data_IF_947811067457
#
_entry.id   IF_947811067457
#
_cell.length_a   1.000
_cell.length_b   1.000
_cell.length_c   1.000
_cell.angle_alpha   90.00
_cell.angle_beta   90.00
_cell.angle_gamma   90.00
#
_symmetry.space_group_name_H-M   'P 1'
#
loop_
_entity.id
_entity.type
_entity.pdbx_description
1 polymer ?
#
# COMPACT_ATOMS: atom_id res chain seq x y z
N UNK A 1 13.42 -34.27 -3.59
CA UNK A 1 12.45 -34.13 -4.62
C UNK A 1 11.89 -32.79 -4.12
N UNK A 2 12.03 -31.40 -4.48
CA UNK A 2 10.71 -30.72 -3.98
C UNK A 2 9.48 -30.38 -4.72
N UNK A 3 8.65 -30.38 -3.88
CA UNK A 3 7.05 -30.62 -4.80
C UNK A 3 6.75 -28.92 -4.96
N UNK A 4 7.30 -28.17 -5.96
CA UNK A 4 6.80 -27.46 -6.04
C UNK A 4 5.11 -26.85 -5.55
N UNK A 5 4.18 -26.55 -4.32
CA UNK A 5 3.38 -26.64 -3.81
C UNK A 5 2.82 -25.38 -5.21
N UNK A 6 1.91 -25.80 -5.92
CA UNK A 6 1.32 -24.83 -6.68
C UNK A 6 -0.28 -24.39 -6.19
N UNK A 7 -0.59 -22.85 -5.86
CA UNK A 7 -1.84 -23.17 -5.28
C UNK A 7 -2.32 -21.86 -6.48
N UNK A 8 -3.50 -21.85 -6.89
CA UNK A 8 -4.55 -21.17 -7.90
C UNK A 8 -5.49 -20.27 -7.32
N UNK A 9 -4.85 -18.59 -7.90
CA UNK A 9 -5.45 -17.51 -6.59
C UNK A 9 -5.78 -16.32 -8.03
N UNK A 10 -6.70 -15.79 -7.71
CA UNK A 10 -6.88 -14.53 -8.32
C UNK A 10 -6.10 -13.35 -8.82
N UNK A 11 -5.15 -12.93 -9.54
CA UNK A 11 -4.80 -11.96 -9.49
C UNK A 11 -5.44 -10.91 -9.34
N UNK A 12 -4.66 -9.98 -8.18
CA UNK A 12 -4.77 -8.83 -7.92
C UNK A 12 -5.51 -7.82 -8.81
N UNK A 13 -4.32 -7.62 -9.83
CA UNK A 13 -4.95 -6.76 -11.11
C UNK A 13 -5.98 -6.90 -11.51
N UNK A 14 -5.84 -8.36 -12.42
CA UNK A 14 -6.72 -8.26 -13.51
C UNK A 14 -7.84 -9.62 -13.53
N UNK A 15 -7.72 -10.04 -12.15
CA UNK A 15 -8.74 -11.24 -11.37
C UNK A 15 -8.50 -12.37 -12.19
N UNK A 16 -8.16 -12.65 -13.54
CA UNK A 16 -7.41 -14.41 -14.30
C UNK A 16 -7.11 -14.80 -12.95
N UNK A 17 -7.39 -16.19 -13.00
CA UNK A 17 -6.36 -17.04 -12.13
C UNK A 17 -4.72 -17.32 -12.63
N UNK A 18 -4.02 -17.32 -11.74
CA UNK A 18 -2.88 -17.02 -12.00
C UNK A 18 -2.42 -18.28 -11.06
N UNK A 19 -1.04 -18.82 -11.65
CA UNK A 19 -0.43 -19.80 -10.46
C UNK A 19 0.01 -19.29 -9.69
N UNK A 20 0.14 -19.16 -8.80
CA UNK A 20 1.00 -18.70 -7.22
C UNK A 20 1.98 -20.14 -6.55
N UNK A 21 3.29 -19.72 -6.66
CA UNK A 21 4.20 -21.33 -5.93
C UNK A 21 4.23 -20.37 -4.64
N UNK A 22 3.64 -21.46 -3.63
CA UNK A 22 4.21 -21.80 -2.09
C UNK A 22 4.99 -22.35 -2.11
N UNK A 23 6.40 -22.28 -1.27
CA UNK A 23 7.11 -23.06 -0.57
C UNK A 23 6.57 -22.66 0.52
N UNK A 24 6.77 -23.51 1.55
CA UNK A 24 6.38 -23.75 3.45
C UNK A 24 6.65 -25.25 3.81
N UNK A 25 7.16 -25.09 5.34
CA UNK A 25 7.23 -24.24 5.74
C UNK A 25 8.74 -23.99 5.99
N UNK A 26 9.44 -24.83 4.77
CA UNK A 26 10.95 -24.65 5.14
C UNK A 26 11.70 -24.00 4.23
N UNK A 27 11.01 -22.80 3.74
CA UNK A 27 11.65 -22.08 2.72
C UNK A 27 10.62 -21.46 2.20
N UNK A 28 9.71 -20.33 2.26
CA UNK A 28 8.96 -19.67 1.74
C UNK A 28 9.66 -18.73 0.86
N UNK A 29 9.21 -18.93 -0.13
CA UNK A 29 9.41 -18.02 -1.32
C UNK A 29 7.52 -18.16 -1.94
N UNK A 30 6.73 -17.26 -1.42
CA UNK A 30 5.30 -17.09 -2.23
C UNK A 30 5.76 -15.99 -3.17
N UNK A 31 5.58 -16.56 -4.81
CA UNK A 31 5.48 -16.32 -6.04
C UNK A 31 4.15 -16.33 -6.71
N UNK A 32 3.48 -14.90 -7.25
CA UNK A 32 2.91 -14.92 -8.18
C UNK A 32 3.52 -14.44 -9.20
N UNK A 33 3.32 -15.07 -10.67
CA UNK A 33 3.48 -14.30 -11.99
C UNK A 33 2.53 -14.60 -12.76
N UNK A 34 1.52 -13.15 -12.55
CA UNK A 34 0.53 -13.39 -13.93
C UNK A 34 0.57 -13.28 -15.17
N UNK A 35 0.32 -14.92 -16.11
CA UNK A 35 0.62 -14.12 -17.15
C UNK A 35 -0.19 -13.62 -17.97
N UNK A 36 -1.34 -12.96 -17.54
CA UNK A 36 -2.39 -12.54 -18.49
C UNK A 36 -1.85 -10.93 -18.46
N UNK A 37 -1.62 -10.54 -17.49
CA UNK A 37 -1.40 -8.68 -17.54
C UNK A 37 0.16 -8.22 -16.75
N UNK A 38 1.02 -9.33 -17.02
CA UNK A 38 2.36 -9.32 -16.17
C UNK A 38 2.75 -9.06 -15.12
N UNK A 39 1.82 -8.65 -13.86
CA UNK A 39 1.77 -8.44 -12.59
C UNK A 39 2.46 -9.55 -11.90
N UNK A 40 3.53 -8.79 -11.06
CA UNK A 40 4.62 -9.79 -9.99
C UNK A 40 4.47 -9.54 -8.90
N UNK A 41 4.45 -10.77 -7.81
CA UNK A 41 4.62 -10.35 -6.69
C UNK A 41 5.61 -11.43 -5.93
N UNK A 42 6.71 -10.98 -5.08
CA UNK A 42 7.47 -12.11 -4.23
C UNK A 42 7.51 -11.83 -2.97
N UNK A 43 8.13 -12.60 -2.25
CA UNK A 43 8.68 -12.36 -0.98
C UNK A 43 10.36 -11.35 -1.11
N UNK A 44 10.78 -11.30 -2.11
CA UNK A 44 12.07 -10.45 -2.42
C UNK A 44 12.22 -9.41 -1.91
N UNK A 45 12.75 -9.03 -1.23
CA UNK A 45 13.55 -7.34 -0.88
C UNK A 45 13.74 -6.67 -1.91
N UNK A 46 13.50 -5.48 -2.72
CA UNK A 46 14.04 -5.34 -3.93
C UNK A 46 13.90 -5.83 -5.34
N UNK A 47 12.71 -6.47 -5.13
CA UNK A 47 12.47 -7.17 -6.56
C UNK A 47 12.40 -6.22 -7.62
N UNK A 48 13.29 -6.14 -8.85
CA UNK A 48 12.80 -5.14 -9.76
C UNK A 48 11.43 -5.30 -9.98
N UNK A 49 11.09 -6.51 -10.51
CA UNK A 49 9.35 -6.97 -10.80
C UNK A 49 8.08 -6.12 -9.62
N UNK A 50 7.96 -6.33 -8.65
CA UNK A 50 7.39 -6.09 -8.09
C UNK A 50 7.89 -4.26 -7.91
N UNK A 51 9.25 -3.91 -7.88
CA UNK A 51 9.15 -2.47 -7.91
C UNK A 51 8.39 -2.01 -8.91
N UNK A 52 8.33 -2.44 -10.41
CA UNK A 52 7.81 -1.93 -11.86
C UNK A 52 6.19 -1.75 -11.28
N UNK A 53 5.99 -3.10 -10.85
CA UNK A 53 4.07 -3.24 -10.52
C UNK A 53 3.80 -2.34 -9.39
N UNK A 54 4.71 -2.00 -8.31
CA UNK A 54 3.71 -0.75 -7.66
C UNK A 54 4.42 0.72 -8.37
N UNK A 55 5.53 0.61 -9.49
CA UNK A 55 5.14 1.95 -10.31
C UNK A 55 3.75 1.93 -11.05
N UNK A 56 3.64 0.90 -11.57
CA UNK A 56 2.26 0.90 -13.10
C UNK A 56 0.81 1.00 -12.13
N UNK A 57 0.87 0.71 -10.84
CA UNK A 57 -0.06 0.99 -10.22
C UNK A 57 0.01 2.39 -9.77
N UNK A 58 0.78 3.11 -9.17
CA UNK A 58 1.48 4.25 -8.65
C UNK A 58 0.92 5.26 -9.85
N UNK A 59 1.30 4.91 -10.97
CA UNK A 59 1.51 5.69 -12.28
C UNK A 59 -0.75 5.39 -12.70
N UNK A 60 -0.80 4.36 -12.68
CA UNK A 60 -2.09 4.47 -13.23
C UNK A 60 -3.32 4.86 -12.16
N UNK A 61 -3.27 4.58 -10.44
CA UNK A 61 -4.41 4.96 -9.94
C UNK A 61 -3.91 6.49 -9.40
N UNK A 62 -2.79 6.81 -9.45
CA UNK A 62 -2.38 8.20 -8.44
C UNK A 62 -1.97 9.60 -9.19
N UNK A 63 -1.45 8.84 -10.89
CA UNK A 63 -1.31 9.76 -11.62
C UNK A 63 0.42 10.27 -11.92
N UNK A 64 0.93 9.27 -10.60
CA UNK A 64 2.59 9.58 -10.43
C UNK A 64 3.93 8.85 -11.45
N UNK A 65 4.30 9.79 -12.05
CA UNK A 65 5.28 10.06 -12.99
C UNK A 65 6.84 9.88 -12.35
N UNK A 66 7.30 10.38 -11.76
CA UNK A 66 8.39 10.76 -11.34
C UNK A 66 8.66 10.80 -9.70
N UNK A 67 9.60 10.99 -9.32
CA UNK A 67 9.81 10.95 -7.49
C UNK A 67 9.38 12.63 -7.17
N UNK A 68 9.21 13.65 -8.10
CA UNK A 68 8.68 14.92 -7.49
C UNK A 68 7.10 14.88 -7.83
N UNK A 69 6.55 14.33 -8.38
CA UNK A 69 4.77 13.67 -8.05
C UNK A 69 4.82 13.18 -6.65
N UNK A 70 5.79 12.19 -6.78
CA UNK A 70 5.64 11.03 -5.15
C UNK A 70 5.75 11.72 -3.73
N UNK A 71 6.58 12.92 -4.16
CA UNK A 71 7.06 14.03 -2.89
C UNK A 71 5.56 14.61 -2.51
N UNK A 72 5.04 15.77 -3.80
CA UNK A 72 3.92 16.29 -3.47
C UNK A 72 2.66 15.32 -3.21
N UNK A 73 2.72 13.97 -3.81
CA UNK A 73 1.43 13.54 -3.27
C UNK A 73 1.80 13.02 -1.78
N UNK A 74 3.26 13.13 -1.31
CA UNK A 74 3.17 12.65 -0.08
C UNK A 74 3.03 13.95 0.98
N UNK A 75 3.89 14.98 0.65
CA UNK A 75 3.42 16.36 0.99
C UNK A 75 1.66 16.48 1.28
N UNK A 76 1.04 16.44 0.20
CA UNK A 76 -0.54 16.66 0.18
C UNK A 76 -0.77 15.61 1.22
N UNK A 77 -0.57 13.87 1.54
CA UNK A 77 -1.35 13.02 2.46
C UNK A 77 -0.90 13.78 4.01
N UNK A 78 0.47 14.09 4.08
CA UNK A 78 1.07 14.97 5.66
C UNK A 78 -0.04 15.77 6.17
N UNK A 79 -0.32 16.37 5.45
CA UNK A 79 -0.89 17.97 5.54
C UNK A 79 -2.39 17.46 5.64
N UNK A 80 -2.98 16.89 4.93
CA UNK A 80 -4.22 16.22 5.10
C UNK A 80 -4.86 15.54 6.76
N UNK A 81 -3.51 14.60 6.89
CA UNK A 81 -3.28 13.71 8.01
C UNK A 81 -3.73 15.10 9.26
N UNK A 82 -2.59 15.91 9.26
CA UNK A 82 -2.48 17.18 10.14
C UNK A 82 -3.51 17.86 10.15
N UNK A 83 -4.60 17.90 9.33
CA UNK A 83 -6.04 18.72 9.31
C UNK A 83 -6.88 17.60 9.95
N UNK A 84 -7.04 16.54 9.86
CA UNK A 84 -7.52 15.79 10.56
C UNK A 84 -7.32 15.33 12.35
N UNK A 85 -6.08 15.71 12.63
CA UNK A 85 -5.72 15.41 14.21
C UNK A 85 -5.37 16.95 15.03
N UNK A 86 -6.59 18.05 14.23
CA UNK A 86 -6.59 19.17 14.85
C UNK A 86 -8.36 19.95 15.22
N UNK A 87 -9.08 18.47 14.54
CA UNK A 87 -10.74 18.58 14.47
C UNK A 87 -11.31 17.11 15.65
N UNK A 88 -11.78 17.55 16.89
CA UNK A 88 -12.60 16.88 17.61
C UNK A 88 -14.07 16.43 16.82
N UNK A 89 -13.98 15.10 16.17
CA UNK A 89 -15.07 15.09 15.13
C UNK A 89 -16.41 14.78 16.09
N UNK A 90 -17.55 15.65 15.62
CA UNK A 90 -18.96 14.88 15.96
C UNK A 90 -19.53 13.45 15.32
N UNK A 91 -20.48 12.84 15.63
CA UNK A 91 -20.63 11.58 15.21
C UNK A 91 -21.00 11.58 14.08
N UNK A 92 -21.59 12.77 13.18
CA UNK A 92 -21.62 12.93 11.86
C UNK A 92 -20.70 12.86 10.95
N UNK A 93 -19.39 13.43 10.96
CA UNK A 93 -18.25 13.97 10.58
C UNK A 93 -17.13 12.73 10.87
N UNK A 94 -17.24 12.46 12.19
CA UNK A 94 -16.58 10.50 12.47
C UNK A 94 -16.82 9.52 10.57
N UNK A 95 -17.96 9.44 10.34
CA UNK A 95 -18.03 8.42 9.29
C UNK A 95 -17.67 8.77 8.35
N UNK A 96 -17.36 10.31 7.87
CA UNK A 96 -16.46 10.91 6.53
C UNK A 96 -15.17 10.94 6.87
N UNK A 97 -14.62 11.14 8.05
CA UNK A 97 -12.87 10.44 8.77
C UNK A 97 -12.46 9.43 8.49
N UNK A 98 -13.02 8.56 9.08
CA UNK A 98 -13.49 7.12 8.61
C UNK A 98 -12.60 7.16 7.29
N UNK A 99 -13.33 7.27 6.08
CA UNK A 99 -13.51 6.81 4.55
C UNK A 99 -12.21 7.78 4.15
N UNK A 100 -12.10 9.34 4.65
CA UNK A 100 -10.78 10.13 4.23
C UNK A 100 -9.80 9.23 5.28
N UNK A 101 -9.17 8.42 6.17
CA UNK A 101 -8.28 7.72 6.47
C UNK A 101 -8.21 6.44 5.58
N UNK A 102 -9.23 5.57 4.84
CA UNK A 102 -8.94 4.43 4.17
C UNK A 102 -8.35 4.91 2.97
N UNK A 103 -9.03 5.88 2.29
CA UNK A 103 -8.45 6.56 1.04
C UNK A 103 -6.90 7.10 1.13
N UNK A 104 -6.99 7.57 2.63
CA UNK A 104 -5.23 7.93 2.69
C UNK A 104 -4.34 6.69 2.92
N UNK A 105 -4.96 5.58 3.73
CA UNK A 105 -4.25 4.23 3.94
C UNK A 105 -3.89 3.90 2.50
N UNK A 106 -4.85 3.42 1.49
CA UNK A 106 -4.69 3.21 -0.10
C UNK A 106 -3.94 4.06 -0.89
N UNK A 107 -4.20 5.32 -0.91
CA UNK A 107 -2.67 5.88 -1.26
C UNK A 107 -1.26 5.61 -1.03
N UNK A 108 -1.43 5.44 0.56
CA UNK A 108 -0.01 5.38 1.05
C UNK A 108 0.78 4.03 0.64
N UNK A 109 -0.47 2.69 0.68
CA UNK A 109 0.22 1.38 0.15
C UNK A 109 0.53 1.49 -0.88
N UNK A 110 -0.01 2.76 -2.08
CA UNK A 110 0.27 2.42 -3.82
C UNK A 110 1.48 3.02 -3.62
N UNK A 111 2.17 4.02 -2.42
CA UNK A 111 3.52 4.85 -2.48
C UNK A 111 4.54 3.45 -2.46
N UNK A 112 4.29 2.73 -1.42
CA UNK A 112 5.45 1.91 -0.67
C UNK A 112 5.60 1.03 -1.68
N UNK A 113 7.06 1.05 -2.21
CA UNK A 113 7.89 0.05 -2.90
C UNK A 113 8.31 0.59 -4.18
N UNK A 114 7.85 2.18 -4.44
CA UNK A 114 7.68 2.17 -5.62
C UNK A 114 9.09 2.86 -6.09
N UNK A 115 9.63 3.04 -7.10
CA UNK A 115 11.11 3.63 -7.44
C UNK A 115 10.97 4.85 -7.44
N UNK A 116 9.76 5.51 -7.08
CA UNK A 116 9.63 6.99 -7.23
C UNK A 116 9.73 7.37 -5.47
N UNK A 117 9.43 6.68 -4.39
CA UNK A 117 9.40 6.98 -2.84
C UNK A 117 11.13 6.56 -2.48
N UNK A 118 11.80 5.92 -3.16
CA UNK A 118 13.24 5.37 -2.83
C UNK A 118 14.07 6.33 -2.30
N UNK A 119 14.78 6.19 -1.18
CA UNK A 119 15.39 7.18 -0.55
C UNK A 119 15.02 7.30 0.98
N UNK A 120 15.65 7.40 2.14
CA UNK A 120 15.41 7.71 3.15
C UNK A 120 15.14 9.00 3.94
N UNK A 121 14.92 10.08 3.03
CA UNK A 121 13.55 11.24 3.41
C UNK A 121 12.43 10.70 3.12
N UNK A 122 12.32 9.80 2.05
CA UNK A 122 11.01 9.71 1.34
C UNK A 122 10.26 8.46 2.76
N UNK A 123 11.39 7.68 3.08
CA UNK A 123 10.82 6.58 4.16
C UNK A 123 10.56 7.27 5.41
N UNK A 124 11.42 8.05 5.67
CA UNK A 124 10.84 9.03 6.60
C UNK A 124 9.71 9.84 6.60
N UNK A 125 8.99 10.00 5.60
CA UNK A 125 7.71 10.67 5.29
C UNK A 125 6.62 9.96 5.13
N UNK A 126 7.00 8.34 4.56
CA UNK A 126 6.02 7.43 4.73
C UNK A 126 5.68 6.87 6.21
N UNK A 127 6.90 6.72 6.81
CA UNK A 127 6.52 5.81 8.16
C UNK A 127 6.07 7.60 9.35
N UNK A 128 6.17 8.44 8.87
CA UNK A 128 5.44 9.70 9.20
C UNK A 128 3.65 9.31 8.56
N UNK A 129 3.51 9.60 7.64
CA UNK A 129 2.54 9.35 7.09
C UNK A 129 1.63 7.86 8.09
N UNK A 130 2.16 6.80 7.95
CA UNK A 130 1.57 5.64 8.22
C UNK A 130 1.37 5.26 9.86
N UNK A 131 2.03 6.11 11.34
CA UNK A 131 2.33 6.31 12.31
C UNK A 131 1.14 7.06 12.61
N UNK A 132 0.95 8.61 11.99
CA UNK A 132 -0.42 9.42 11.99
C UNK A 132 -1.52 8.79 12.15
N UNK A 133 -1.38 8.08 10.48
CA UNK A 133 -2.80 6.86 10.44
C UNK A 133 -3.35 6.14 11.66
N UNK A 134 -2.38 5.35 12.18
CA UNK A 134 -2.75 4.54 13.58
C UNK A 134 -3.25 5.47 13.97
N UNK A 135 -2.47 6.43 14.37
CA UNK A 135 -3.31 7.39 15.68
C UNK A 135 -4.08 8.01 15.71
N UNK A 136 -4.81 8.26 14.04
CA UNK A 136 -6.02 8.79 14.19
C UNK A 136 -7.33 7.95 13.59
N UNK A 137 -6.52 6.85 13.27
CA UNK A 137 -7.83 5.08 13.19
C UNK A 137 -7.85 4.74 14.58
N UNK A 138 -7.29 4.88 15.69
CA UNK A 138 -7.46 4.58 17.31
C UNK A 138 -8.54 5.47 17.82
N UNK A 139 -8.23 6.82 17.34
CA UNK A 139 -8.88 7.87 17.90
C UNK A 139 -10.48 8.08 17.15
N UNK A 140 -11.26 7.25 16.20
CA UNK A 140 -12.04 7.33 15.20
C UNK A 140 -12.74 5.91 15.56
N UNK A 141 -11.81 4.51 16.40
CA UNK A 141 -12.70 3.51 16.14
C UNK A 141 -13.75 3.46 17.43
N UNK A 142 -14.75 3.05 16.72
CA UNK A 142 -15.98 3.07 17.54
C UNK A 142 -16.25 2.80 19.08
N UNK A 143 -15.12 1.80 19.25
CA UNK A 143 -14.84 1.49 20.33
C UNK A 143 -14.34 1.94 21.69
N UNK A 144 -13.57 3.04 21.26
CA UNK A 144 -12.61 3.92 21.92
C UNK A 144 -13.55 4.44 23.03
N UNK A 145 -14.92 4.63 23.36
CA UNK A 145 -15.32 5.28 23.92
C UNK A 145 -16.76 4.67 24.91
N UNK A 146 -16.36 3.55 24.84
CA UNK A 146 -16.76 2.40 26.03
C UNK A 146 -16.35 2.41 27.28
#
# INVERSE_FOLDING_TARGET
MYTNNYSKEKCPSCRVGSLISQEDEYGIITVMNCNHCSWHFCCENNCPLCIKCADDIAYKNLGIKDRTDAFYKMAALRKELYSMSKLTPCVITRRFRVKQLDRIFMDYIQLIGTSYSNGAMYQIMLEYIYSQYIELSLQFDPHSFM
#
